data_IF_380001342379
#
_entry.id   IF_380001342379
#
_cell.length_a   1.000
_cell.length_b   1.000
_cell.length_c   1.000
_cell.angle_alpha   90.00
_cell.angle_beta   90.00
_cell.angle_gamma   90.00
#
_symmetry.space_group_name_H-M   'P 1'
#
loop_
_entity.id
_entity.type
_entity.pdbx_description
1 polymer ?
#
# COMPACT_ATOMS: atom_id res chain seq x y z
N UNK A 1 -4.00 -5.20 -14.64
CA UNK A 1 -5.02 -4.69 -13.37
C UNK A 1 -4.55 -4.97 -12.33
N UNK A 2 -3.92 -4.47 -11.22
CA UNK A 2 -3.00 -4.07 -10.34
C UNK A 2 -4.48 -4.29 -9.03
N UNK A 3 -4.79 -5.75 -9.07
CA UNK A 3 -5.88 -5.68 -7.95
C UNK A 3 -5.10 -5.56 -6.56
N UNK A 4 -5.17 -4.18 -5.87
CA UNK A 4 -4.21 -3.80 -4.87
C UNK A 4 -5.64 -4.15 -3.56
N UNK A 5 -6.82 -4.43 -3.62
CA UNK A 5 -7.82 -4.62 -2.49
C UNK A 5 -7.22 -5.70 -1.21
N UNK A 6 -6.23 -6.69 -1.95
CA UNK A 6 -5.84 -7.60 -0.51
C UNK A 6 -4.83 -6.34 0.16
N UNK A 7 -4.45 -5.28 -0.33
CA UNK A 7 -3.46 -4.22 0.47
C UNK A 7 -4.18 -3.60 1.50
N UNK A 8 -5.31 -3.44 0.70
CA UNK A 8 -6.41 -2.30 1.90
C UNK A 8 -6.54 -2.29 3.43
N UNK A 9 -6.71 -3.73 4.31
CA UNK A 9 -6.33 -3.89 5.60
C UNK A 9 -4.92 -3.73 6.24
N UNK A 10 -4.26 -3.88 5.21
CA UNK A 10 -2.37 -3.07 5.89
C UNK A 10 -2.26 -1.95 5.67
N UNK A 11 -2.95 -1.08 4.96
CA UNK A 11 -2.63 0.42 4.90
C UNK A 11 -3.93 1.24 5.67
N UNK A 12 -4.93 0.51 5.91
CA UNK A 12 -5.72 1.42 6.71
C UNK A 12 -5.53 1.34 8.10
N UNK A 13 -5.58 2.34 8.89
CA UNK A 13 -5.64 2.71 10.34
C UNK A 13 -6.69 2.26 11.02
N UNK A 14 -7.71 1.30 10.73
CA UNK A 14 -8.55 0.46 11.18
C UNK A 14 -8.67 -0.78 11.78
N UNK A 15 -7.52 -1.42 10.88
CA UNK A 15 -6.92 -2.28 11.43
C UNK A 15 -6.12 -2.49 12.34
N UNK A 16 -5.34 -2.68 13.78
CA UNK A 16 -4.35 -2.28 14.46
C UNK A 16 -2.77 -3.04 13.92
N UNK A 17 -3.56 -4.31 13.03
CA UNK A 17 -2.54 -5.08 12.37
C UNK A 17 -3.10 -6.04 11.55
N UNK A 18 -3.37 -6.02 10.18
CA UNK A 18 -3.73 -6.78 9.15
C UNK A 18 -3.53 -8.26 9.38
N UNK A 19 -3.95 -9.35 9.47
CA UNK A 19 -3.56 -10.72 9.71
C UNK A 19 -2.48 -11.29 8.46
N UNK A 20 -1.70 -12.25 8.97
CA UNK A 20 -0.22 -12.43 7.82
C UNK A 20 -1.22 -12.96 6.82
N UNK A 21 -2.34 -13.52 6.32
CA UNK A 21 -2.97 -13.54 4.94
C UNK A 21 -2.76 -12.79 4.19
N UNK A 22 -3.74 -12.03 4.59
CA UNK A 22 -3.72 -10.29 3.47
C UNK A 22 -2.35 -9.63 3.61
N UNK A 23 -1.48 -9.94 4.00
CA UNK A 23 -0.53 -9.35 3.89
C UNK A 23 0.32 -10.27 3.39
N UNK A 24 0.35 -11.76 3.22
CA UNK A 24 0.90 -12.07 1.97
C UNK A 24 0.39 -12.68 0.55
N UNK A 25 -0.70 -12.29 0.28
CA UNK A 25 -1.66 -11.80 -0.68
C UNK A 25 -1.26 -10.60 -1.36
N UNK A 26 -0.97 -9.73 -0.49
CA UNK A 26 -0.81 -8.46 -0.60
C UNK A 26 0.30 -7.72 -1.59
N UNK A 27 1.37 -8.54 -0.66
CA UNK A 27 2.80 -8.80 -1.24
C UNK A 27 2.80 -9.34 -2.52
N UNK A 28 2.07 -10.50 -3.24
CA UNK A 28 2.79 -11.02 -4.30
C UNK A 28 2.00 -9.80 -5.27
N UNK A 29 0.53 -9.32 -4.94
CA UNK A 29 0.25 -8.09 -6.08
C UNK A 29 1.13 -6.70 -6.25
N UNK A 30 2.19 -6.17 -4.56
CA UNK A 30 2.83 -5.23 -4.92
C UNK A 30 4.06 -5.78 -5.37
N UNK A 31 4.52 -6.71 -5.59
CA UNK A 31 5.48 -7.35 -6.59
C UNK A 31 5.33 -6.80 -7.89
N UNK A 32 4.22 -7.05 -8.26
CA UNK A 32 3.84 -6.58 -9.90
C UNK A 32 3.25 -5.26 -9.74
N UNK A 33 2.68 -4.54 -8.93
CA UNK A 33 2.34 -3.01 -9.27
C UNK A 33 3.44 -2.26 -9.26
N UNK A 34 2.57 -1.36 -10.14
CA UNK A 34 3.75 -0.06 -10.77
C UNK A 34 3.75 0.96 -9.23
N UNK A 35 4.87 0.85 -8.32
CA UNK A 35 4.61 1.57 -7.11
C UNK A 35 5.35 3.19 -7.53
N UNK A 36 5.86 3.37 -8.52
CA UNK A 36 5.57 4.69 -9.44
C UNK A 36 4.82 5.88 -8.87
N UNK A 37 3.25 5.04 -9.10
CA UNK A 37 1.68 5.59 -9.66
C UNK A 37 1.47 6.05 -8.31
N UNK A 38 1.83 5.54 -7.05
CA UNK A 38 1.23 5.46 -6.01
C UNK A 38 2.15 7.13 -4.69
N UNK A 39 3.47 7.22 -5.61
CA UNK A 39 3.67 8.39 -4.78
C UNK A 39 3.66 9.68 -5.87
N UNK A 40 3.22 9.42 -6.60
CA UNK A 40 2.18 10.99 -7.80
C UNK A 40 1.01 10.55 -7.29
N UNK A 41 0.10 9.52 -6.32
CA UNK A 41 -1.24 9.72 -5.72
C UNK A 41 -1.07 10.13 -4.22
N UNK A 42 -0.18 10.22 -3.77
CA UNK A 42 0.34 10.72 -2.36
C UNK A 42 0.55 12.39 -2.40
N UNK A 43 1.38 12.88 -3.17
CA UNK A 43 1.74 13.89 -3.32
C UNK A 43 0.70 15.18 -4.17
N UNK A 44 -0.19 14.55 -5.38
CA UNK A 44 -0.72 15.04 -5.85
C UNK A 44 -2.31 14.95 -5.68
N UNK A 45 -2.81 14.04 -4.94
CA UNK A 45 -4.16 13.61 -4.85
C UNK A 45 -4.07 13.19 -3.20
N UNK A 46 -3.56 13.57 -2.43
CA UNK A 46 -3.97 12.75 -0.85
C UNK A 46 -4.91 12.65 -0.26
N UNK A 47 -6.24 13.62 -0.84
CA UNK A 47 -7.23 13.49 -0.66
C UNK A 47 -7.80 12.00 -1.23
N UNK A 48 -7.67 11.59 -1.75
CA UNK A 48 -7.92 10.31 -2.70
C UNK A 48 -7.51 9.68 -1.54
N UNK A 49 -6.29 9.29 -1.39
CA UNK A 49 -6.28 8.42 0.04
C UNK A 49 -6.99 8.21 1.02
N UNK A 50 -7.14 9.38 1.85
CA UNK A 50 -8.22 9.77 3.14
C UNK A 50 -9.73 9.16 2.62
N UNK A 51 -10.33 9.55 1.06
CA UNK A 51 -11.49 9.18 0.71
C UNK A 51 -11.24 7.20 1.04
N UNK A 52 -10.58 7.34 0.58
CA UNK A 52 -10.34 5.09 0.38
C UNK A 52 -10.14 4.66 1.88
N UNK A 53 -9.67 5.56 2.59
CA UNK A 53 -8.98 5.25 4.43
C UNK A 53 -7.63 4.71 4.33
N UNK A 54 -7.25 5.04 3.22
CA UNK A 54 -5.92 4.95 3.49
C UNK A 54 -4.56 5.53 3.74
N UNK A 55 -3.96 4.98 4.98
CA UNK A 55 -2.99 6.05 5.68
C UNK A 55 -1.66 5.82 4.58
N UNK A 56 -1.22 7.19 4.67
CA UNK A 56 -0.01 6.90 3.53
C UNK A 56 1.40 6.70 4.28
N UNK A 57 1.40 6.72 5.41
CA UNK A 57 2.67 6.66 6.06
C UNK A 57 2.54 4.85 5.99
N UNK A 58 1.37 3.98 6.20
CA UNK A 58 1.19 2.59 6.01
C UNK A 58 1.17 1.79 5.01
N UNK A 59 0.85 2.89 4.16
CA UNK A 59 1.26 2.14 2.52
C UNK A 59 2.25 2.59 2.29
N UNK A 60 3.30 3.42 2.76
CA UNK A 60 4.52 3.66 2.15
C UNK A 60 5.61 2.75 3.21
N UNK A 61 5.19 2.10 4.59
CA UNK A 61 5.90 1.19 5.16
C UNK A 61 5.70 -0.64 4.74
N UNK A 62 4.51 -0.24 3.45
CA UNK A 62 3.68 -1.67 3.36
C UNK A 62 5.12 -2.41 2.08
N UNK A 63 6.31 -1.89 1.50
CA UNK A 63 6.93 -2.66 0.49
C UNK A 63 7.95 -3.27 1.50
N UNK A 64 8.30 -2.55 2.67
CA UNK A 64 9.20 -3.26 3.77
C UNK A 64 8.85 -4.59 4.54
N UNK A 65 7.80 -4.20 4.64
CA UNK A 65 7.29 -5.22 5.38
C UNK A 65 6.67 -6.83 4.20
N UNK A 66 6.72 -6.49 2.97
CA UNK A 66 6.84 -7.40 1.94
C UNK A 66 8.26 -7.58 1.36
N UNK A 67 9.49 -7.19 1.77
CA UNK A 67 10.56 -6.94 1.55
C UNK A 67 10.69 -6.81 0.15
N UNK A 68 10.28 -6.02 -0.39
CA UNK A 68 10.20 -5.21 -1.43
C UNK A 68 11.19 -4.19 -1.61
N UNK A 69 12.00 -3.88 -2.61
CA UNK A 69 12.63 -2.43 -2.92
C UNK A 69 11.82 -1.44 -2.51
N UNK A 70 12.18 -0.77 -1.63
CA UNK A 70 11.38 0.35 -0.61
C UNK A 70 10.89 1.24 -2.05
N UNK A 71 10.36 1.77 -1.75
CA UNK A 71 9.85 2.85 -2.93
C UNK A 71 10.87 3.91 -3.68
N UNK A 72 11.71 3.52 -4.46
CA UNK A 72 13.17 4.07 -4.20
C UNK A 72 12.52 5.24 -5.69
N UNK A 73 11.82 6.57 -5.18
CA UNK A 73 11.73 7.48 -5.77
C UNK A 73 10.58 8.34 -4.98
N UNK A 74 10.18 7.36 -3.60
CA UNK A 74 9.18 8.51 -2.82
C UNK A 74 10.22 8.40 -1.46
#
# INVERSE_FOLDING_TARGET
>A
KDDLMPCKPAVTHFIAQPPAQPVQACCSVLRTANLTCFCVLENKYPWLLYMFGIDPDLAKALPGKCKLNSFTGC
#
